data_IF_938929865448
#
_entry.id   IF_938929865448
#
_cell.length_a   1.000
_cell.length_b   1.000
_cell.length_c   1.000
_cell.angle_alpha   90.00
_cell.angle_beta   90.00
_cell.angle_gamma   90.00
#
_symmetry.space_group_name_H-M   'P 1'
#
loop_
_entity.id
_entity.type
_entity.pdbx_description
1 polymer ?
#
# COMPACT_ATOMS: atom_id res chain seq x y z
N UNK A 1 87.99 74.86 -119.99
CA UNK A 1 87.96 75.38 -118.79
C UNK A 1 86.40 75.38 -117.99
N UNK A 2 84.95 74.91 -118.07
CA UNK A 2 84.12 75.16 -117.71
C UNK A 2 83.85 73.89 -116.42
N UNK A 3 84.33 72.56 -117.02
CA UNK A 3 83.61 71.55 -116.34
C UNK A 3 84.16 71.44 -114.96
N UNK A 4 85.69 71.78 -114.52
CA UNK A 4 86.17 72.26 -113.17
C UNK A 4 85.24 72.92 -112.32
N UNK A 5 84.64 74.34 -112.55
CA UNK A 5 83.39 75.26 -112.02
C UNK A 5 82.59 74.16 -111.39
N UNK A 6 81.70 73.82 -112.22
CA UNK A 6 80.58 72.86 -112.43
C UNK A 6 80.78 71.88 -111.16
N UNK A 7 82.09 71.38 -111.16
CA UNK A 7 81.96 70.11 -109.82
C UNK A 7 82.56 70.89 -108.52
N UNK A 8 82.88 71.94 -108.68
CA UNK A 8 83.52 72.72 -107.29
C UNK A 8 81.95 73.01 -106.85
N UNK A 9 80.83 73.51 -107.58
CA UNK A 9 79.85 74.03 -107.14
C UNK A 9 78.94 72.75 -106.79
N UNK A 10 78.89 71.85 -107.17
CA UNK A 10 77.61 70.69 -106.48
C UNK A 10 78.49 69.90 -105.76
N UNK A 11 79.90 69.90 -105.22
CA UNK A 11 80.71 69.91 -103.86
C UNK A 11 80.25 70.85 -103.01
N UNK A 12 80.19 72.00 -103.21
CA UNK A 12 79.49 72.85 -102.10
C UNK A 12 78.20 72.65 -101.68
N UNK A 13 77.71 72.31 -102.98
CA UNK A 13 75.62 72.03 -102.76
C UNK A 13 75.86 70.87 -101.44
N UNK A 14 76.62 69.51 -101.71
CA UNK A 14 76.70 68.75 -101.26
C UNK A 14 77.10 68.93 -99.99
N UNK A 15 78.38 69.54 -99.54
CA UNK A 15 78.89 69.91 -98.21
C UNK A 15 77.83 70.63 -96.96
N UNK A 16 76.88 71.06 -97.78
CA UNK A 16 76.01 72.37 -97.28
C UNK A 16 74.99 71.46 -97.03
N UNK A 17 74.21 70.10 -98.07
CA UNK A 17 73.51 69.41 -97.33
C UNK A 17 74.08 68.34 -96.67
N UNK A 18 75.18 68.20 -96.28
CA UNK A 18 76.07 67.19 -95.48
C UNK A 18 75.74 68.00 -94.05
N UNK A 19 75.93 69.07 -93.84
CA UNK A 19 76.23 69.93 -92.93
C UNK A 19 75.04 70.31 -92.00
N UNK A 20 73.52 70.15 -92.68
CA UNK A 20 72.51 70.55 -92.65
C UNK A 20 72.04 69.54 -92.04
N UNK A 21 72.30 68.23 -92.23
CA UNK A 21 71.82 66.86 -92.14
C UNK A 21 72.71 66.43 -90.48
N UNK A 22 73.88 67.19 -90.61
CA UNK A 22 74.28 66.64 -89.44
C UNK A 22 73.96 67.76 -88.08
N UNK A 23 73.68 68.56 -88.34
CA UNK A 23 72.92 69.72 -87.62
C UNK A 23 71.45 68.71 -87.08
N UNK A 24 70.89 68.72 -88.20
CA UNK A 24 69.26 67.81 -87.64
C UNK A 24 69.49 66.53 -87.26
N UNK A 25 70.29 65.65 -87.18
CA UNK A 25 70.66 64.52 -86.65
C UNK A 25 71.14 64.90 -84.86
N UNK A 26 72.27 66.16 -84.75
CA UNK A 26 72.27 66.34 -83.55
C UNK A 26 71.24 67.06 -82.46
N UNK A 27 70.29 67.93 -83.29
CA UNK A 27 68.84 68.08 -82.27
C UNK A 27 68.13 67.20 -82.40
N UNK A 28 68.14 66.00 -83.25
CA UNK A 28 67.46 64.91 -83.09
C UNK A 28 67.92 63.82 -81.76
N UNK A 29 69.42 64.41 -81.53
CA UNK A 29 70.40 63.46 -80.34
C UNK A 29 69.92 64.12 -79.13
N UNK A 30 69.75 65.36 -78.92
CA UNK A 30 69.86 66.50 -78.01
C UNK A 30 68.38 66.67 -77.42
N UNK A 31 67.29 66.41 -78.29
CA UNK A 31 65.91 65.94 -77.65
C UNK A 31 65.36 64.54 -77.29
N UNK A 32 66.34 63.53 -77.36
CA UNK A 32 65.98 61.57 -77.02
C UNK A 32 65.88 61.74 -75.89
N UNK A 33 67.45 62.47 -74.58
CA UNK A 33 67.30 62.12 -73.39
C UNK A 33 66.11 62.53 -72.43
N UNK A 34 65.54 63.34 -73.14
CA UNK A 34 64.17 64.33 -72.43
C UNK A 34 63.18 63.12 -72.12
N UNK A 35 62.88 62.66 -73.02
CA UNK A 35 61.60 62.08 -73.17
C UNK A 35 61.08 60.42 -72.60
N UNK A 36 62.67 59.88 -72.67
CA UNK A 36 62.68 58.68 -71.85
C UNK A 36 62.89 58.65 -70.76
N UNK A 37 63.24 59.69 -69.69
CA UNK A 37 63.72 60.06 -68.60
C UNK A 37 62.07 60.14 -68.01
N UNK A 38 61.49 61.34 -68.81
CA UNK A 38 59.88 61.66 -68.08
C UNK A 38 58.87 60.05 -68.34
N UNK A 39 59.04 59.37 -68.96
CA UNK A 39 58.23 58.57 -69.10
C UNK A 39 58.80 57.28 -67.93
N UNK A 40 60.01 57.31 -67.99
CA UNK A 40 60.19 55.94 -66.81
C UNK A 40 59.35 56.57 -65.41
N UNK A 41 59.73 57.21 -65.13
CA UNK A 41 59.16 58.29 -63.98
C UNK A 41 57.73 57.88 -64.17
N UNK A 42 56.76 58.45 -64.51
CA UNK A 42 55.35 57.94 -64.76
C UNK A 42 55.29 57.01 -65.18
N UNK A 43 55.59 55.99 -65.70
CA UNK A 43 55.19 54.69 -65.81
C UNK A 43 55.51 53.94 -64.27
N UNK A 44 56.51 54.10 -63.82
CA UNK A 44 57.07 53.72 -62.54
C UNK A 44 55.96 54.30 -61.84
N UNK A 45 55.36 55.35 -61.69
CA UNK A 45 54.44 56.09 -60.31
C UNK A 45 53.35 55.17 -60.84
N UNK A 46 52.64 55.14 -61.86
CA UNK A 46 51.30 54.14 -62.34
C UNK A 46 51.62 52.84 -61.99
N UNK A 47 52.72 52.14 -62.08
CA UNK A 47 52.88 50.80 -61.35
C UNK A 47 52.49 50.87 -60.32
N UNK A 48 53.18 51.71 -59.09
CA UNK A 48 53.18 52.31 -57.94
C UNK A 48 51.79 52.46 -57.79
N UNK A 49 51.16 53.08 -57.83
CA UNK A 49 49.58 53.62 -57.56
C UNK A 49 48.63 52.19 -57.96
N UNK A 50 48.95 51.26 -59.25
CA UNK A 50 48.19 50.23 -59.56
C UNK A 50 48.79 49.20 -58.35
N UNK A 51 49.49 48.91 -57.86
CA UNK A 51 49.62 48.33 -57.04
C UNK A 51 49.27 48.94 -55.47
N UNK A 52 49.20 49.70 -55.47
CA UNK A 52 48.49 50.68 -54.12
C UNK A 52 47.21 50.62 -54.01
N UNK A 53 46.53 50.61 -55.30
CA UNK A 53 44.81 50.26 -55.76
C UNK A 53 44.62 48.73 -55.35
N UNK A 54 45.60 47.65 -55.83
CA UNK A 54 45.31 45.97 -55.78
C UNK A 54 45.51 45.76 -54.28
N UNK A 55 46.30 46.26 -53.33
CA UNK A 55 46.54 46.52 -52.11
C UNK A 55 45.08 47.03 -51.22
N UNK A 56 44.86 48.08 -51.77
CA UNK A 56 43.38 48.46 -51.22
C UNK A 56 41.95 47.71 -51.55
N UNK A 57 41.86 47.02 -52.87
CA UNK A 57 40.81 46.04 -53.26
C UNK A 57 40.92 44.64 -52.64
N UNK A 58 42.18 44.36 -51.83
CA UNK A 58 42.59 43.48 -51.39
C UNK A 58 42.07 43.49 -49.92
N UNK A 59 42.52 44.39 -48.97
CA UNK A 59 42.20 45.05 -48.02
C UNK A 59 40.59 45.04 -47.65
N UNK A 60 39.85 45.35 -48.81
CA UNK A 60 38.37 45.79 -48.99
C UNK A 60 37.80 44.43 -49.13
N UNK A 61 38.17 43.08 -49.97
CA UNK A 61 37.82 41.92 -49.62
C UNK A 61 37.91 41.16 -48.57
N UNK A 62 39.22 41.16 -48.21
CA UNK A 62 39.34 40.67 -46.87
C UNK A 62 38.50 41.52 -45.53
N UNK A 63 38.25 42.69 -45.59
CA UNK A 63 37.11 43.44 -44.61
C UNK A 63 35.70 42.64 -45.06
N UNK A 64 35.49 42.59 -45.99
CA UNK A 64 34.24 41.97 -46.31
C UNK A 64 33.90 41.10 -46.16
N UNK A 65 34.70 40.18 -46.70
CA UNK A 65 34.63 38.18 -46.22
C UNK A 65 34.95 38.42 -44.77
N UNK A 66 35.67 39.27 -43.94
CA UNK A 66 35.31 38.96 -42.52
C UNK A 66 34.18 39.72 -41.76
N UNK A 67 33.11 40.78 -42.45
CA UNK A 67 32.26 41.13 -42.13
C UNK A 67 31.11 40.00 -42.39
N UNK A 68 31.34 39.20 -43.44
CA UNK A 68 30.36 38.17 -43.61
C UNK A 68 30.37 36.86 -43.02
N UNK A 69 31.73 37.03 -42.20
CA UNK A 69 31.70 36.34 -41.04
C UNK A 69 30.82 35.73 -39.94
N UNK A 70 31.48 37.47 -39.53
CA UNK A 70 31.18 37.92 -38.40
C UNK A 70 29.24 37.99 -38.48
N UNK A 71 28.68 38.14 -39.68
CA UNK A 71 27.25 38.41 -39.83
C UNK A 71 26.56 36.68 -39.52
N UNK A 72 27.28 35.59 -40.11
CA UNK A 72 27.25 34.47 -40.39
C UNK A 72 27.36 34.18 -38.79
N UNK A 73 28.09 34.28 -37.62
CA UNK A 73 28.32 34.30 -36.87
C UNK A 73 27.33 34.75 -35.69
N UNK A 74 26.87 35.81 -35.87
CA UNK A 74 26.12 36.24 -35.41
C UNK A 74 24.55 35.85 -35.54
N UNK A 75 24.48 35.24 -36.60
CA UNK A 75 22.92 34.61 -37.16
C UNK A 75 22.85 33.22 -36.27
N UNK A 76 24.28 32.55 -36.44
CA UNK A 76 24.09 31.44 -35.44
C UNK A 76 24.33 31.29 -34.20
N UNK A 77 24.44 32.27 -33.45
CA UNK A 77 24.90 32.83 -32.10
C UNK A 77 23.03 32.95 -31.74
N UNK A 78 22.57 33.79 -32.94
CA UNK A 78 21.23 34.13 -32.38
C UNK A 78 20.21 32.63 -32.54
N UNK A 79 20.31 31.86 -33.26
CA UNK A 79 19.78 30.86 -33.62
C UNK A 79 20.00 29.83 -32.46
N UNK A 80 21.12 29.75 -31.63
CA UNK A 80 21.58 28.66 -30.25
C UNK A 80 21.02 29.34 -29.52
N UNK A 81 21.08 30.50 -29.40
CA UNK A 81 20.20 31.52 -28.25
C UNK A 81 19.07 31.08 -27.96
N UNK A 82 18.37 30.87 -29.42
CA UNK A 82 16.26 31.25 -29.38
C UNK A 82 16.81 29.40 -28.84
N UNK A 83 16.90 28.41 -29.40
CA UNK A 83 17.08 27.17 -29.21
C UNK A 83 17.16 26.97 -27.81
N UNK A 84 18.19 27.36 -26.92
CA UNK A 84 18.42 27.60 -25.95
C UNK A 84 17.18 27.67 -24.56
N UNK A 85 16.49 29.34 -25.14
CA UNK A 85 15.45 29.49 -24.17
C UNK A 85 14.65 28.92 -24.70
N UNK A 86 14.32 28.18 -25.88
CA UNK A 86 13.28 27.53 -25.53
C UNK A 86 13.39 26.26 -25.20
N UNK A 87 14.48 25.45 -25.04
CA UNK A 87 14.86 24.22 -24.45
C UNK A 87 14.62 24.83 -22.90
N UNK A 88 15.23 25.88 -21.99
CA UNK A 88 14.36 26.26 -20.77
C UNK A 88 13.39 26.24 -20.47
N UNK A 89 12.75 27.04 -21.45
CA UNK A 89 11.57 27.24 -21.00
C UNK A 89 10.09 26.04 -21.07
N UNK A 90 11.12 24.85 -22.05
CA UNK A 90 10.04 23.55 -21.56
C UNK A 90 10.73 22.75 -20.62
N UNK A 91 11.80 22.90 -20.00
CA UNK A 91 12.19 22.56 -18.84
C UNK A 91 11.45 23.06 -17.50
N UNK A 92 11.20 24.22 -17.88
CA UNK A 92 10.38 25.02 -16.37
C UNK A 92 9.05 24.64 -16.72
N UNK A 93 8.39 24.40 -18.20
CA UNK A 93 7.14 23.96 -17.79
C UNK A 93 6.85 22.45 -17.40
N UNK A 94 8.12 21.64 -17.45
CA UNK A 94 8.22 20.20 -16.54
C UNK A 94 8.22 20.43 -15.26
N UNK A 95 9.09 21.30 -15.06
CA UNK A 95 9.20 21.48 -13.57
C UNK A 95 8.10 21.89 -12.93
N UNK A 96 7.48 22.97 -13.54
CA UNK A 96 5.94 23.16 -12.70
C UNK A 96 4.97 22.35 -13.05
N UNK A 97 4.58 21.21 -13.90
CA UNK A 97 4.07 20.89 -13.63
C UNK A 97 4.30 19.23 -12.92
N UNK A 98 5.43 18.70 -12.49
CA UNK A 98 6.12 18.03 -11.57
C UNK A 98 5.49 18.81 -10.15
N UNK A 99 5.68 19.99 -9.98
CA UNK A 99 5.26 20.81 -8.67
C UNK A 99 3.72 20.33 -8.38
N UNK A 100 2.94 20.82 -9.54
CA UNK A 100 1.63 20.65 -9.30
C UNK A 100 1.43 19.16 -8.67
N UNK A 101 1.85 18.26 -9.33
CA UNK A 101 1.42 16.72 -8.63
C UNK A 101 1.58 16.55 -7.79
N UNK A 102 2.89 17.11 -6.92
CA UNK A 102 3.75 16.82 -5.72
C UNK A 102 2.63 17.76 -4.58
N UNK A 103 2.00 18.80 -5.38
CA UNK A 103 0.89 19.28 -4.63
C UNK A 103 -0.34 18.71 -4.16
N UNK A 104 -0.51 17.83 -5.45
CA UNK A 104 -1.88 17.53 -5.58
C UNK A 104 -1.82 16.20 -4.68
N UNK A 105 -0.46 15.58 -4.67
CA UNK A 105 -0.11 14.48 -3.97
C UNK A 105 -0.49 15.00 -2.13
N UNK A 106 0.41 16.01 -1.86
CA UNK A 106 0.42 15.99 -0.70
C UNK A 106 -0.87 16.52 -0.53
N UNK A 107 -1.77 17.02 -0.56
CA UNK A 107 -3.32 17.60 -0.77
C UNK A 107 -4.36 16.06 -0.22
N UNK A 108 -4.12 15.54 -1.25
CA UNK A 108 -4.35 13.75 -0.40
C UNK A 108 -4.16 13.26 0.21
N UNK A 109 -2.71 13.07 -0.03
CA UNK A 109 -2.55 12.77 1.93
C UNK A 109 -3.13 13.38 2.73
N UNK A 110 -3.03 15.17 3.09
CA UNK A 110 -3.47 15.57 3.75
C UNK A 110 -4.84 15.31 4.02
N UNK A 111 -6.24 15.23 3.12
CA UNK A 111 -7.55 14.95 3.62
C UNK A 111 -7.35 13.39 3.78
N UNK A 112 -6.98 12.51 3.68
CA UNK A 112 -6.60 11.09 3.53
C UNK A 112 -6.35 10.98 5.58
N UNK A 113 -5.33 11.71 5.65
CA UNK A 113 -4.66 12.09 7.21
C UNK A 113 -5.83 12.48 8.49
N UNK A 114 -6.88 13.46 7.91
CA UNK A 114 -7.59 14.30 8.19
C UNK A 114 -9.11 13.02 8.50
N UNK A 115 -9.33 12.44 7.25
CA UNK A 115 -10.33 11.14 7.19
C UNK A 115 -10.05 9.95 8.33
N UNK A 116 -8.70 9.39 8.42
CA UNK A 116 -8.17 9.08 9.16
C UNK A 116 -8.37 9.12 10.51
N UNK A 117 -8.25 10.47 11.31
CA UNK A 117 -8.54 11.13 12.17
C UNK A 117 -9.45 11.31 12.52
N UNK A 118 -10.69 11.64 11.77
CA UNK A 118 -12.28 11.09 12.04
C UNK A 118 -12.35 9.60 12.60
N UNK A 119 -12.01 8.81 11.46
CA UNK A 119 -12.45 7.40 11.74
C UNK A 119 -11.87 6.79 12.96
N UNK A 120 -10.41 7.35 13.50
CA UNK A 120 -9.87 7.50 14.97
C UNK A 120 -10.93 8.23 15.75
N UNK A 121 -11.31 8.96 15.90
CA UNK A 121 -12.04 9.61 17.07
C UNK A 121 -13.31 8.91 16.57
N UNK A 122 -14.25 8.46 15.93
CA UNK A 122 -15.53 8.07 16.12
C UNK A 122 -14.96 6.11 16.66
N UNK A 123 -13.91 5.65 16.45
CA UNK A 123 -13.84 4.54 17.08
C UNK A 123 -13.62 4.45 18.44
N UNK A 124 -12.84 5.39 19.09
CA UNK A 124 -12.67 6.01 20.19
C UNK A 124 -14.17 5.91 20.56
N UNK A 125 -14.93 6.79 20.48
CA UNK A 125 -16.34 7.00 21.00
C UNK A 125 -17.10 5.70 21.09
N UNK A 126 -16.84 4.61 20.19
CA UNK A 126 -17.80 3.62 19.94
C UNK A 126 -16.76 2.50 21.43
N UNK A 127 -15.64 2.76 21.04
CA UNK A 127 -15.21 1.74 22.11
C UNK A 127 -15.71 2.38 23.93
N UNK A 128 -15.52 4.09 24.03
CA UNK A 128 -15.75 4.25 25.10
C UNK A 128 -17.51 4.03 25.16
N UNK A 129 -19.04 3.87 24.59
CA UNK A 129 -19.67 2.94 24.37
C UNK A 129 -20.44 1.87 24.92
N UNK A 130 -19.22 0.96 24.36
CA UNK A 130 -19.18 -0.13 24.98
C UNK A 130 -18.40 -0.44 25.99
N UNK A 131 -17.59 -0.13 26.30
CA UNK A 131 -17.25 0.05 27.91
C UNK A 131 -18.79 0.37 28.63
N UNK A 132 -18.91 1.24 28.48
CA UNK A 132 -20.20 2.09 28.91
C UNK A 132 -21.85 0.61 29.29
N UNK A 133 -21.91 0.61 28.40
CA UNK A 133 -22.52 -0.74 28.23
C UNK A 133 -22.83 -1.67 28.56
N UNK A 134 -20.99 -2.14 28.87
CA UNK A 134 -20.46 -3.50 29.55
C UNK A 134 -20.68 -3.20 31.00
N UNK A 135 -20.30 -2.14 31.43
CA UNK A 135 -20.40 -2.12 32.97
C UNK A 135 -21.58 -1.51 33.37
N UNK A 136 -22.80 -1.30 32.25
CA UNK A 136 -23.97 -0.82 32.79
C UNK A 136 -24.26 -2.83 33.16
N UNK A 137 -24.36 -3.42 32.20
CA UNK A 137 -24.57 -4.63 31.84
C UNK A 137 -23.96 -5.45 33.47
N UNK A 138 -22.90 -5.32 33.72
CA UNK A 138 -22.23 -5.63 34.88
C UNK A 138 -22.84 -5.47 36.23
N UNK A 139 -23.39 -3.72 36.16
CA UNK A 139 -23.58 -3.29 37.30
C UNK A 139 -25.48 -4.08 36.96
N UNK A 140 -26.11 -4.55 36.26
CA UNK A 140 -27.49 -4.92 36.02
C UNK A 140 -27.22 -6.13 36.70
N UNK A 141 -26.33 -7.08 36.44
CA UNK A 141 -25.95 -8.16 36.81
C UNK A 141 -25.60 -8.60 37.97
N UNK A 142 -24.71 -7.95 38.97
CA UNK A 142 -24.96 -7.42 40.04
C UNK A 142 -25.86 -6.51 40.95
N UNK A 143 -26.90 -6.17 40.30
CA UNK A 143 -28.35 -5.59 41.12
C UNK A 143 -29.25 -6.93 40.96
N UNK A 144 -28.86 -7.92 39.95
CA UNK A 144 -30.10 -9.10 39.76
C UNK A 144 -29.18 -9.88 40.61
N UNK A 145 -28.33 -9.83 40.47
CA UNK A 145 -27.46 -10.95 41.52
C UNK A 145 -28.10 -10.89 43.14
N UNK A 146 -28.03 -9.88 43.61
CA UNK A 146 -28.32 -9.21 44.72
C UNK A 146 -30.05 -8.99 45.22
N UNK A 147 -30.62 -9.10 44.20
CA UNK A 147 -32.24 -9.50 44.13
C UNK A 147 -31.99 -11.05 44.30
N UNK A 148 -31.43 -12.04 43.70
CA UNK A 148 -31.56 -13.26 44.29
C UNK A 148 -30.66 -14.13 44.95
N UNK A 149 -29.32 -13.25 45.72
CA UNK A 149 -28.84 -13.89 46.97
C UNK A 149 -29.46 -15.13 48.04
N UNK A 150 -30.87 -15.34 47.46
CA UNK A 150 -31.51 -16.80 48.20
C UNK A 150 -32.17 -17.62 47.41
N UNK A 151 -31.15 -18.15 46.39
CA UNK A 151 -31.31 -19.20 45.49
C UNK A 151 -30.34 -19.70 45.17
N UNK A 152 -30.02 -20.35 46.33
CA UNK A 152 -28.80 -21.70 46.65
C UNK A 152 -29.69 -23.21 46.59
N UNK A 153 -30.71 -23.27 46.30
CA UNK A 153 -31.85 -24.77 46.72
C UNK A 153 -32.72 -24.83 45.32
N UNK A 154 -32.04 -24.30 44.36
CA UNK A 154 -33.26 -24.57 43.08
C UNK A 154 -32.37 -25.66 42.13
N UNK A 155 -32.85 -26.64 42.25
CA UNK A 155 -32.75 -28.15 41.36
C UNK A 155 -32.34 -27.23 39.75
N UNK A 156 -31.25 -27.55 39.13
CA UNK A 156 -31.32 -27.34 38.15
C UNK A 156 -32.13 -27.87 36.83
N UNK A 157 -33.16 -27.20 36.52
CA UNK A 157 -34.43 -27.56 35.39
C UNK A 157 -33.58 -27.61 34.22
N UNK A 158 -33.50 -28.32 33.50
CA UNK A 158 -33.03 -27.93 31.79
C UNK A 158 -34.05 -26.86 30.95
N UNK A 159 -33.14 -25.77 30.94
CA UNK A 159 -33.54 -25.14 29.97
C UNK A 159 -34.23 -26.03 28.41
N UNK A 160 -35.06 -25.07 28.18
CA UNK A 160 -35.85 -25.43 27.35
C UNK A 160 -35.62 -24.35 25.74
N UNK A 161 -34.45 -24.29 25.18
CA UNK A 161 -33.72 -23.59 24.29
C UNK A 161 -35.24 -23.49 22.95
N UNK A 162 -35.98 -22.75 23.12
CA UNK A 162 -36.97 -22.64 22.12
C UNK A 162 -36.35 -21.37 21.29
N UNK A 163 -34.89 -21.60 20.69
CA UNK A 163 -34.84 -20.61 19.48
C UNK A 163 -35.10 -21.36 18.41
N UNK A 164 -36.01 -20.73 17.51
CA UNK A 164 -36.31 -21.74 16.53
C UNK A 164 -35.89 -20.11 15.11
N UNK A 165 -34.56 -20.79 15.00
CA UNK A 165 -34.15 -20.10 13.79
C UNK A 165 -32.79 -21.22 12.61
N UNK A 166 -33.98 -21.17 11.64
CA UNK A 166 -33.48 -22.56 10.84
C UNK A 166 -31.83 -22.75 10.60
N UNK A 167 -31.06 -23.80 11.20
CA UNK A 167 -30.23 -25.02 10.65
C UNK A 167 -30.40 -26.12 10.52
N UNK A 168 -30.81 -26.39 9.27
CA UNK A 168 -30.70 -28.15 9.18
C UNK A 168 -29.55 -28.51 9.47
N UNK A 169 -29.09 -30.09 10.33
CA UNK A 169 -28.54 -30.70 10.34
C UNK A 169 -27.42 -30.74 11.60
N UNK A 170 -28.10 -30.37 12.72
CA UNK A 170 -27.11 -30.86 14.07
C UNK A 170 -28.04 -31.79 14.65
N UNK A 171 -27.80 -32.85 14.44
CA UNK A 171 -27.94 -34.30 15.56
C UNK A 171 -27.62 -33.85 16.61
N UNK A 172 -28.28 -32.55 17.65
CA UNK A 172 -27.65 -32.25 19.05
C UNK A 172 -28.45 -33.69 20.21
N UNK A 173 -27.58 -34.36 20.17
CA UNK A 173 -27.17 -35.44 21.24
C UNK A 173 -26.83 -34.45 22.53
N UNK A 174 -27.91 -33.90 23.20
CA UNK A 174 -27.68 -33.32 24.69
C UNK A 174 -26.61 -34.93 25.47
N UNK A 175 -25.28 -34.51 25.82
CA UNK A 175 -24.55 -35.21 26.55
C UNK A 175 -24.78 -34.48 28.08
N UNK A 176 -25.22 -34.73 28.49
CA UNK A 176 -25.34 -34.47 30.07
C UNK A 176 -24.53 -34.54 30.72
N UNK A 177 -23.47 -34.03 31.20
CA UNK A 177 -22.34 -34.85 31.93
C UNK A 177 -22.45 -34.46 33.35
N UNK A 178 -22.77 -35.52 34.10
CA UNK A 178 -22.90 -35.25 35.82
C UNK A 178 -21.30 -35.10 35.96
N UNK A 179 -21.49 -34.05 36.68
CA UNK A 179 -19.77 -33.76 37.76
C UNK A 179 -19.56 -35.21 38.86
N UNK A 180 -18.65 -36.22 38.63
CA UNK A 180 -18.48 -37.00 39.61
C UNK A 180 -17.31 -36.62 40.66
N UNK A 181 -16.64 -35.24 40.61
CA UNK A 181 -15.38 -34.98 41.62
C UNK A 181 -16.03 -35.62 42.94
N UNK A 182 -16.97 -35.88 43.02
CA UNK A 182 -17.35 -36.11 45.44
C UNK A 182 -16.84 -37.21 45.50
N UNK A 183 -16.92 -37.79 46.34
CA UNK A 183 -16.92 -39.07 47.05
C UNK A 183 -17.70 -39.94 47.09
N UNK A 184 -18.04 -40.31 45.99
CA UNK A 184 -19.77 -41.27 45.67
C UNK A 184 -19.75 -42.38 46.84
N UNK A 185 -19.51 -42.79 47.87
CA UNK A 185 -19.86 -44.04 48.90
C UNK A 185 -21.41 -43.73 48.52
N UNK A 186 -21.48 -44.62 48.12
CA UNK A 186 -23.30 -45.05 48.27
C UNK A 186 -24.03 -45.46 49.38
N UNK A 187 -24.05 -44.41 50.07
CA UNK A 187 -24.67 -44.03 51.80
C UNK A 187 -25.74 -44.99 51.63
N UNK A 188 -26.36 -45.62 51.20
CA UNK A 188 -27.84 -46.74 50.71
C UNK A 188 -27.36 -47.86 51.30
N UNK A 189 -26.26 -48.32 51.31
CA UNK A 189 -25.62 -50.09 51.59
C UNK A 189 -25.46 -49.90 53.32
N UNK A 190 -25.50 -48.72 53.75
CA UNK A 190 -25.22 -48.82 54.78
C UNK A 190 -26.36 -48.67 55.77
N UNK A 191 -27.54 -48.07 55.61
CA UNK A 191 -28.65 -47.78 55.76
C UNK A 191 -29.30 -48.70 56.35
N UNK A 192 -30.03 -48.77 57.65
CA UNK A 192 -30.75 -49.70 57.61
C UNK A 192 -32.01 -49.00 57.95
N UNK A 193 -33.73 -49.63 58.13
CA UNK A 193 -34.75 -49.29 58.78
C UNK A 193 -35.06 -49.17 59.74
N UNK A 194 -35.83 -47.91 60.25
CA UNK A 194 -35.81 -47.50 62.07
C UNK A 194 -36.61 -48.32 62.39
N UNK A 195 -37.32 -49.22 62.15
CA UNK A 195 -38.12 -50.92 62.71
C UNK A 195 -36.86 -51.34 63.44
N UNK A 196 -36.17 -52.17 61.83
CA UNK A 196 -34.75 -52.47 62.61
C UNK A 196 -33.36 -52.05 63.71
N UNK A 197 -33.57 -50.47 63.45
CA UNK A 197 -32.65 -50.37 64.58
C UNK A 197 -33.36 -49.66 66.01
N UNK A 198 -35.23 -49.45 66.04
CA UNK A 198 -35.66 -49.57 66.99
C UNK A 198 -36.38 -50.09 67.71
N UNK A 199 -35.93 -50.75 68.73
CA UNK A 199 -36.93 -52.10 69.42
C UNK A 199 -38.20 -51.63 69.86
N UNK A 200 -38.08 -50.13 69.93
CA UNK A 200 -39.52 -49.69 70.87
C UNK A 200 -40.53 -49.43 69.40
N UNK A 201 -40.08 -49.01 68.64
CA UNK A 201 -40.78 -48.73 67.31
C UNK A 201 -41.09 -50.45 66.88
N UNK A 202 -40.22 -51.41 66.62
CA UNK A 202 -40.65 -52.37 65.99
C UNK A 202 -42.08 -52.91 67.05
N UNK A 203 -41.68 -53.08 68.62
CA UNK A 203 -42.41 -53.73 69.73
C UNK A 203 -43.84 -52.72 69.34
N UNK A 204 -44.52 -51.36 69.36
CA UNK A 204 -45.76 -50.83 68.95
C UNK A 204 -45.88 -51.37 67.76
N UNK A 205 -45.36 -51.30 66.75
CA UNK A 205 -45.94 -51.68 65.26
C UNK A 205 -45.92 -53.00 65.35
N UNK A 206 -45.76 -54.23 66.23
CA UNK A 206 -46.27 -55.58 66.06
C UNK A 206 -47.06 -55.62 66.87
N UNK A 207 -47.76 -54.70 68.29
CA UNK A 207 -48.76 -54.20 68.91
C UNK A 207 -50.24 -53.70 68.02
N UNK A 208 -49.89 -52.43 67.26
CA UNK A 208 -50.51 -52.42 66.35
C UNK A 208 -51.20 -53.67 65.04
N UNK A 209 -49.74 -54.09 64.83
CA UNK A 209 -50.77 -55.13 63.51
C UNK A 209 -51.76 -56.15 64.20
N UNK A 210 -51.31 -56.65 65.55
CA UNK A 210 -52.08 -57.57 66.46
C UNK A 210 -53.63 -57.05 66.57
N UNK A 211 -53.55 -55.46 67.47
CA UNK A 211 -54.83 -55.06 66.96
C UNK A 211 -55.76 -55.04 65.75
N UNK A 212 -54.80 -54.42 64.66
CA UNK A 212 -55.93 -54.59 63.60
C UNK A 212 -55.78 -55.36 62.59
N UNK A 213 -54.98 -56.87 62.22
CA UNK A 213 -55.60 -57.70 62.01
C UNK A 213 -57.28 -58.29 62.32
N UNK A 214 -57.01 -58.43 63.68
CA UNK A 214 -58.29 -58.43 64.64
C UNK A 214 -59.94 -57.57 63.50
N UNK A 215 -59.45 -56.45 62.57
CA UNK A 215 -60.68 -55.78 62.07
C UNK A 215 -61.03 -55.93 60.74
N UNK A 216 -59.70 -56.05 60.12
CA UNK A 216 -59.78 -56.14 58.69
C UNK A 216 -59.38 -57.92 58.25
N UNK A 217 -61.27 -58.57 57.83
CA UNK A 217 -60.87 -59.94 57.11
C UNK A 217 -61.02 -60.17 56.28
N UNK A 218 -62.08 -58.65 55.04
CA UNK A 218 -62.60 -59.23 53.74
C UNK A 218 -61.88 -58.17 53.21
N UNK A 219 -61.05 -57.35 52.64
CA UNK A 219 -60.40 -56.36 51.62
C UNK A 219 -58.70 -56.51 51.67
N UNK A 220 -58.27 -57.00 51.72
CA UNK A 220 -56.88 -57.25 50.94
C UNK A 220 -56.46 -56.80 49.44
N UNK A 221 -55.79 -55.74 49.00
CA UNK A 221 -55.35 -55.23 48.13
C UNK A 221 -54.22 -56.09 47.65
N UNK A 222 -53.65 -55.74 46.60
CA UNK A 222 -52.78 -56.57 45.91
C UNK A 222 -51.29 -56.19 46.27
N UNK A 223 -51.10 -54.92 46.95
CA UNK A 223 -50.28 -54.03 47.26
C UNK A 223 -50.35 -54.82 48.89
N UNK A 224 -51.04 -55.10 49.28
CA UNK A 224 -51.28 -54.94 50.85
C UNK A 224 -50.83 -56.60 51.05
N UNK A 225 -51.00 -57.92 49.94
CA UNK A 225 -50.38 -58.73 49.56
C UNK A 225 -49.14 -59.22 49.39
N UNK A 226 -48.75 -58.03 48.95
CA UNK A 226 -47.09 -58.52 48.11
C UNK A 226 -46.02 -57.21 49.44
N UNK A 227 -46.74 -56.39 50.36
CA UNK A 227 -46.09 -56.11 51.11
C UNK A 227 -46.24 -57.14 52.35
N UNK A 228 -47.32 -58.14 52.46
CA UNK A 228 -47.16 -59.21 53.75
C UNK A 228 -45.92 -60.00 53.33
N UNK A 229 -46.63 -60.67 51.87
CA UNK A 229 -44.80 -61.37 51.42
C UNK A 229 -43.62 -60.66 51.64
N UNK A 230 -43.55 -59.51 51.15
CA UNK A 230 -42.23 -59.15 51.50
C UNK A 230 -41.78 -58.98 52.85
N UNK A 231 -42.75 -58.69 53.63
CA UNK A 231 -42.04 -58.40 55.46
C UNK A 231 -41.82 -59.57 56.18
N UNK A 232 -43.44 -60.46 56.05
CA UNK A 232 -43.50 -61.42 56.26
C UNK A 232 -42.52 -62.87 56.06
N UNK A 233 -42.65 -63.25 54.92
CA UNK A 233 -42.71 -64.73 54.17
C UNK A 233 -40.75 -64.24 53.98
N UNK A 234 -40.73 -63.48 53.38
CA UNK A 234 -39.40 -62.78 52.42
C UNK A 234 -38.12 -62.18 53.90
N UNK A 235 -39.14 -61.20 54.72
CA UNK A 235 -38.15 -60.54 55.09
C UNK A 235 -37.06 -59.43 54.86
N UNK A 236 -37.70 -59.17 53.67
CA UNK A 236 -37.04 -58.00 52.87
C UNK A 236 -37.42 -56.28 53.48
N UNK A 237 -36.47 -55.79 53.38
CA UNK A 237 -36.85 -54.33 53.51
C UNK A 237 -36.38 -53.61 52.22
N UNK A 238 -36.77 -52.18 52.40
CA UNK A 238 -36.22 -51.08 51.56
C UNK A 238 -34.82 -50.71 51.64
N UNK A 239 -33.99 -51.00 51.74
CA UNK A 239 -32.47 -51.06 51.76
C UNK A 239 -31.80 -52.23 51.28
N UNK A 240 -32.48 -53.38 51.66
CA UNK A 240 -32.15 -55.03 51.18
C UNK A 240 -32.40 -55.06 50.53
N UNK A 241 -33.27 -54.64 49.70
CA UNK A 241 -33.96 -54.80 47.95
C UNK A 241 -33.19 -53.81 47.66
N UNK A 242 -32.72 -52.47 48.25
CA UNK A 242 -31.20 -51.54 46.96
C UNK A 242 -30.47 -52.31 47.32
N UNK A 243 -29.80 -52.87 48.44
CA UNK A 243 -28.57 -53.57 48.15
C UNK A 243 -28.59 -54.69 47.22
N UNK A 244 -29.62 -55.76 47.08
CA UNK A 244 -29.86 -56.90 46.02
C UNK A 244 -29.77 -56.13 44.84
N UNK A 245 -30.45 -55.66 44.52
CA UNK A 245 -30.90 -55.15 43.47
C UNK A 245 -29.47 -54.30 42.51
N UNK A 246 -28.56 -53.84 43.62
CA UNK A 246 -27.86 -53.04 43.25
C UNK A 246 -26.21 -53.99 43.30
N UNK A 247 -26.73 -55.41 43.35
CA UNK A 247 -25.41 -55.94 43.52
C UNK A 247 -24.93 -56.33 42.04
N UNK A 248 -23.71 -56.78 42.20
CA UNK A 248 -23.00 -57.21 40.41
C UNK A 248 -22.86 -56.21 39.58
N UNK A 249 -22.07 -55.82 38.63
CA UNK A 249 -21.41 -54.99 37.71
C UNK A 249 -22.54 -54.23 37.20
N UNK A 250 -22.54 -53.07 36.86
CA UNK A 250 -23.17 -52.24 36.24
C UNK A 250 -24.31 -52.98 34.60
N UNK A 251 -22.81 -53.59 33.62
CA UNK A 251 -23.29 -54.37 33.22
C UNK A 251 -23.83 -55.60 32.94
N UNK A 252 -23.90 -56.27 34.21
CA UNK A 252 -25.16 -57.86 34.59
C UNK A 252 -26.49 -57.09 34.91
N UNK A 253 -26.18 -55.51 35.52
CA UNK A 253 -28.04 -54.81 35.76
C UNK A 253 -28.31 -54.37 34.27
N UNK A 254 -27.92 -54.11 33.44
CA UNK A 254 -27.95 -53.90 32.17
C UNK A 254 -29.09 -54.75 31.70
N UNK A 255 -27.65 -55.83 31.32
CA UNK A 255 -27.83 -57.28 30.80
C UNK A 255 -29.35 -58.01 31.35
N UNK A 256 -29.37 -57.98 32.31
CA UNK A 256 -30.80 -58.24 33.43
C UNK A 256 -32.16 -57.42 32.79
N UNK A 257 -31.78 -56.39 32.68
CA UNK A 257 -32.57 -55.65 32.17
C UNK A 257 -33.10 -55.55 31.04
N UNK A 258 -32.40 -55.76 29.97
CA UNK A 258 -32.60 -56.18 28.20
C UNK A 258 -33.51 -57.27 28.70
N UNK A 259 -33.14 -57.97 29.05
CA UNK A 259 -33.96 -59.52 29.42
C UNK A 259 -35.31 -59.59 30.26
N UNK A 260 -35.58 -58.72 30.48
CA UNK A 260 -37.02 -58.56 30.79
C UNK A 260 -38.13 -58.08 30.06
#
# INVERSE_FOLDING_TARGET
TERRKQAEQERESLQEKIDGLERSTQLIRQEKPSRRSSESSTTGSIEEQNQRAKESDDKRRKAENAQLRLQRERKEADREYRRTVERTRYEEAEREKAVQEIEKTRLLADENAQEAQRKENEARQIEEDLRETQMRIVQAKKSYSNRFTDRSEEYSVPADDTDNDEDENRTHRKKQNFDTTGNTFAHEDMRTTTTTRDQNRTQKLGAERNNLVQRQQNADTLEDKTYRENTTDKGIDKYKTLKKIREGTVKRRIDEFEAM
#
